data_IF_526643719226
#
_entry.id   IF_526643719226
#
_cell.length_a   1.000
_cell.length_b   1.000
_cell.length_c   1.000
_cell.angle_alpha   90.00
_cell.angle_beta   90.00
_cell.angle_gamma   90.00
#
_symmetry.space_group_name_H-M   'P 1'
#
loop_
_entity.id
_entity.type
_entity.pdbx_description
1 polymer ?
#
# COMPACT_ATOMS: atom_id res chain seq x y z
N UNK A 1 -5.38 -15.70 10.29
CA UNK A 1 -4.45 -14.47 10.11
C UNK A 1 -5.45 -14.10 9.06
N UNK A 2 -6.00 -12.92 9.27
CA UNK A 2 -6.53 -11.92 7.91
C UNK A 2 -5.70 -12.08 6.82
N UNK A 3 -5.99 -12.32 5.64
CA UNK A 3 -5.04 -12.41 4.66
C UNK A 3 -6.03 -11.77 3.15
N UNK A 4 -5.62 -11.22 2.26
CA UNK A 4 -6.07 -10.30 1.30
C UNK A 4 -5.24 -10.65 -0.33
N UNK A 5 -5.26 -11.43 -1.14
CA UNK A 5 -4.87 -11.39 -2.08
C UNK A 5 -5.11 -11.21 -3.27
N UNK A 6 -4.62 -10.57 -4.06
CA UNK A 6 -5.01 -10.43 -5.78
C UNK A 6 -4.02 -9.82 -6.37
N UNK A 7 -4.19 -9.87 -7.79
CA UNK A 7 -4.07 -9.80 -9.51
C UNK A 7 -4.48 -8.96 -9.85
N UNK A 8 -4.26 -8.17 -10.63
CA UNK A 8 -5.11 -6.84 -11.41
C UNK A 8 -4.08 -6.28 -12.42
N UNK A 9 -5.23 -6.70 -13.75
CA UNK A 9 -4.38 -6.07 -15.22
C UNK A 9 -4.66 -4.94 -14.82
N UNK A 10 -3.22 -3.93 -15.52
CA UNK A 10 -3.49 -2.50 -15.70
C UNK A 10 -3.22 -1.68 -16.71
N UNK A 11 -3.70 -1.19 -17.50
CA UNK A 11 -2.98 -0.36 -19.09
C UNK A 11 -1.70 0.76 -18.38
N UNK A 12 -1.11 0.46 -17.85
CA UNK A 12 0.34 1.63 -17.16
C UNK A 12 1.35 0.44 -17.30
N UNK A 13 2.40 1.43 -17.32
CA UNK A 13 3.72 -0.15 -16.90
C UNK A 13 3.99 -0.15 -15.69
N UNK A 14 4.75 -1.41 -15.41
CA UNK A 14 4.76 -1.72 -13.93
C UNK A 14 5.61 -0.21 -13.79
N UNK A 15 6.62 0.55 -14.15
CA UNK A 15 7.57 1.30 -13.72
C UNK A 15 6.51 2.14 -13.12
N UNK A 16 6.10 2.46 -14.21
CA UNK A 16 4.27 3.67 -13.71
C UNK A 16 3.84 3.42 -12.35
N UNK A 17 3.44 2.32 -12.55
CA UNK A 17 2.20 1.57 -11.17
C UNK A 17 3.48 1.74 -9.74
N UNK A 18 4.76 1.55 -10.15
CA UNK A 18 5.78 1.24 -8.93
C UNK A 18 5.76 2.41 -8.00
N UNK A 19 6.14 3.69 -9.47
CA UNK A 19 6.40 4.52 -8.69
C UNK A 19 5.20 5.49 -8.12
N UNK A 20 4.22 5.29 -8.57
CA UNK A 20 3.06 4.92 -7.68
C UNK A 20 2.82 4.86 -6.21
N UNK A 21 3.04 3.96 -6.32
CA UNK A 21 2.76 3.18 -5.09
C UNK A 21 4.10 3.80 -3.96
N UNK A 22 4.93 3.73 -4.63
CA UNK A 22 6.21 4.00 -3.89
C UNK A 22 6.22 5.56 -3.38
N UNK A 23 5.30 6.43 -3.72
CA UNK A 23 4.89 7.81 -3.32
C UNK A 23 4.04 7.83 -2.48
N UNK A 24 4.59 7.14 -1.28
CA UNK A 24 3.82 7.67 -0.09
C UNK A 24 2.95 8.64 0.70
N UNK A 25 3.88 9.64 0.41
CA UNK A 25 2.94 10.83 0.86
C UNK A 25 1.80 11.77 0.10
N UNK A 26 1.61 10.57 -1.17
CA UNK A 26 0.24 11.24 -1.72
C UNK A 26 -0.89 10.50 -1.46
N UNK A 27 -0.51 9.03 -0.64
CA UNK A 27 -1.69 8.67 -0.44
C UNK A 27 -2.79 9.10 0.20
N UNK A 28 -3.06 10.38 1.12
CA UNK A 28 -3.92 11.13 2.12
C UNK A 28 -4.84 11.52 1.03
N UNK A 29 -3.98 12.06 -0.59
CA UNK A 29 -5.00 12.55 -1.53
C UNK A 29 -5.95 12.06 -2.16
N UNK A 30 -5.98 10.60 -2.12
CA UNK A 30 -6.52 9.30 -2.84
C UNK A 30 -7.11 8.19 -2.15
N UNK A 31 -6.40 7.59 -1.53
CA UNK A 31 -6.97 6.56 -0.89
C UNK A 31 -8.28 6.38 0.50
N UNK A 32 -8.74 5.55 0.10
CA UNK A 32 -9.83 5.28 0.91
C UNK A 32 -9.41 5.54 2.62
N UNK A 33 -9.76 5.66 3.59
CA UNK A 33 -9.53 6.30 4.96
C UNK A 33 -8.45 6.95 5.32
N UNK A 34 -7.19 6.66 4.35
CA UNK A 34 -6.33 6.94 4.65
C UNK A 34 -6.17 8.98 4.98
N UNK A 35 -6.35 9.29 6.30
CA UNK A 35 -6.04 10.51 6.71
C UNK A 35 -4.83 11.15 6.19
N UNK A 36 -3.80 10.81 6.59
CA UNK A 36 -2.48 11.42 7.07
C UNK A 36 -1.33 10.21 6.81
N UNK A 37 -0.43 10.73 6.00
CA UNK A 37 0.72 9.95 5.83
C UNK A 37 2.19 10.18 6.04
N UNK A 38 2.76 10.29 7.54
CA UNK A 38 3.46 10.52 7.18
C UNK A 38 5.19 9.73 7.46
N UNK A 39 6.25 10.52 6.34
CA UNK A 39 7.52 9.50 6.14
C UNK A 39 8.81 10.51 7.42
N UNK A 40 8.93 9.77 7.98
CA UNK A 40 9.70 10.04 9.22
C UNK A 40 10.92 9.59 8.95
N UNK A 41 11.71 8.78 8.36
CA UNK A 41 12.89 8.71 7.81
C UNK A 41 13.07 7.81 6.80
N UNK A 42 14.14 8.25 5.89
CA UNK A 42 14.18 7.75 4.71
C UNK A 42 16.18 7.18 4.46
N UNK A 43 16.11 6.49 4.21
CA UNK A 43 17.39 5.64 4.19
C UNK A 43 18.12 5.37 2.85
N UNK A 44 18.78 5.66 2.10
CA UNK A 44 19.08 4.85 1.00
C UNK A 44 19.83 3.63 1.32
N UNK A 45 19.76 2.79 0.63
CA UNK A 45 20.65 1.55 1.08
C UNK A 45 20.76 1.14 -0.23
N UNK A 46 21.72 0.17 -0.90
CA UNK A 46 22.53 -0.15 -1.95
C UNK A 46 20.58 -1.19 -2.80
N UNK A 47 20.78 -0.19 -3.36
CA UNK A 47 19.60 -0.95 -4.46
C UNK A 47 18.15 -0.71 -3.98
N UNK A 48 17.94 0.23 -2.66
CA UNK A 48 17.01 -0.02 -2.39
C UNK A 48 16.80 1.41 -1.58
N UNK A 49 15.10 1.29 -0.97
CA UNK A 49 15.38 2.54 -0.51
C UNK A 49 14.20 2.10 1.10
N UNK A 50 14.54 2.45 2.15
CA UNK A 50 13.72 1.79 3.24
C UNK A 50 13.13 3.20 4.13
N UNK A 51 11.62 2.81 3.93
CA UNK A 51 11.14 4.27 5.04
C UNK A 51 10.61 3.61 5.72
N UNK A 52 10.13 4.82 7.07
CA UNK A 52 9.45 4.47 8.16
C UNK A 52 8.81 5.96 8.21
N UNK A 53 7.40 4.74 7.79
CA UNK A 53 6.31 6.01 7.96
C UNK A 53 5.01 5.79 8.89
N UNK A 54 4.12 7.00 9.28
CA UNK A 54 3.37 6.32 9.99
C UNK A 54 1.91 6.89 9.24
N UNK A 55 0.82 5.97 9.42
CA UNK A 55 -0.18 6.14 8.77
C UNK A 55 -1.44 6.38 9.22
N UNK A 56 -2.23 7.37 9.54
CA UNK A 56 -3.43 7.29 9.65
C UNK A 56 -4.61 6.72 9.21
N UNK A 57 -5.01 6.22 9.85
CA UNK A 57 -6.38 5.39 9.19
C UNK A 57 -7.65 5.59 10.15
N UNK A 58 -8.65 6.78 9.05
CA UNK A 58 -10.16 6.74 10.15
C UNK A 58 -11.06 6.16 9.35
N UNK A 59 -12.02 5.85 10.31
CA UNK A 59 -13.37 5.00 10.27
C UNK A 59 -14.37 5.51 11.31
N UNK A 60 -15.54 6.02 10.99
CA UNK A 60 -15.95 6.72 11.99
C UNK A 60 -15.64 7.52 13.18
N UNK A 61 -15.70 6.84 14.15
CA UNK A 61 -15.00 7.60 14.87
C UNK A 61 -13.90 6.80 15.65
N UNK A 62 -13.55 6.08 14.75
CA UNK A 62 -12.15 5.01 15.09
C UNK A 62 -10.81 5.25 14.11
N UNK A 63 -9.61 6.05 15.40
CA UNK A 63 -8.62 6.34 14.12
C UNK A 63 -7.68 6.01 14.78
N UNK A 64 -6.68 5.42 13.76
CA UNK A 64 -5.42 4.30 14.17
C UNK A 64 -4.22 4.97 13.27
N UNK A 65 -3.00 5.05 14.38
CA UNK A 65 -2.01 5.23 13.33
C UNK A 65 -0.70 3.85 13.52
N UNK A 66 -0.17 3.70 12.00
CA UNK A 66 0.08 2.14 11.72
C UNK A 66 1.63 2.81 11.59
N UNK A 67 2.60 2.31 12.46
CA UNK A 67 4.31 2.73 11.70
C UNK A 67 5.19 1.45 11.46
N UNK A 68 4.99 1.87 9.60
CA UNK A 68 5.57 0.85 8.84
C UNK A 68 6.73 0.64 8.66
N UNK A 69 7.56 0.13 8.46
CA UNK A 69 8.92 -0.21 7.82
C UNK A 69 8.35 -0.58 6.39
N UNK A 70 8.61 0.29 5.11
CA UNK A 70 8.66 0.48 3.74
C UNK A 70 9.78 0.06 3.02
N UNK A 71 10.12 -1.25 2.07
CA UNK A 71 11.23 -1.11 1.21
C UNK A 71 10.89 -0.71 -0.23
N UNK A 72 11.50 -0.52 -0.35
CA UNK A 72 11.20 0.19 -2.31
C UNK A 72 12.32 -0.24 -2.48
N UNK A 73 12.07 -1.33 -3.51
CA UNK A 73 13.13 -1.90 -4.35
C UNK A 73 12.68 -1.47 -6.04
N UNK A 74 13.45 -0.60 -6.61
CA UNK A 74 13.24 0.03 -8.03
C UNK A 74 13.49 -1.36 -8.97
N UNK A 75 14.82 -2.14 -8.72
CA UNK A 75 15.22 -2.80 -9.88
C UNK A 75 14.14 -4.24 -9.78
N UNK A 76 13.51 -4.56 -8.63
CA UNK A 76 13.25 -5.62 -8.62
C UNK A 76 11.15 -5.31 -8.89
N UNK A 77 11.35 -4.20 -8.94
CA UNK A 77 9.67 -3.61 -8.97
C UNK A 77 8.74 -4.30 -7.61
N UNK A 78 9.28 -3.96 -6.13
CA UNK A 78 8.62 -4.59 -5.20
C UNK A 78 8.49 -3.20 -4.16
N UNK A 79 7.46 -3.62 -3.81
CA UNK A 79 7.26 -2.66 -2.37
C UNK A 79 6.74 -3.38 -1.21
N UNK A 80 7.56 -3.49 0.08
CA UNK A 80 7.31 -4.27 0.76
C UNK A 80 7.14 -3.55 2.35
N UNK A 81 5.89 -3.43 2.99
CA UNK A 81 5.78 -3.09 4.11
C UNK A 81 5.64 -4.06 5.36
N UNK A 82 6.09 -3.79 6.75
CA UNK A 82 5.65 -4.59 7.70
C UNK A 82 5.52 -3.45 9.12
N UNK A 83 4.91 -4.06 9.73
CA UNK A 83 4.86 -3.28 10.97
C UNK A 83 6.03 -3.08 11.75
N UNK A 84 6.18 -2.19 12.11
CA UNK A 84 7.89 -0.98 13.05
C UNK A 84 6.74 -0.51 14.36
N UNK A 85 8.08 -0.01 15.15
CA UNK A 85 7.21 1.17 16.09
C UNK A 85 7.68 0.02 17.73
N UNK A 86 8.27 -1.14 17.35
CA UNK A 86 8.81 -1.71 18.34
C UNK A 86 7.75 -2.24 19.14
N UNK A 87 6.47 -2.33 19.18
CA UNK A 87 5.18 -3.23 19.99
C UNK A 87 4.45 -1.64 19.91
N UNK A 88 4.53 -0.62 19.49
CA UNK A 88 3.48 0.09 19.73
C UNK A 88 2.84 0.07 18.26
N UNK A 89 1.58 0.77 18.78
CA UNK A 89 0.26 0.78 17.72
C UNK A 89 -0.25 0.11 18.02
N UNK A 90 -1.34 -0.10 16.85
CA UNK A 90 -2.50 -1.03 17.26
C UNK A 90 -2.39 -2.88 16.65
N UNK A 91 -1.15 -2.70 15.65
CA UNK A 91 -0.73 -3.62 14.60
C UNK A 91 0.01 -5.24 15.47
N UNK A 92 0.09 -6.31 15.78
CA UNK A 92 0.72 -7.06 16.06
C UNK A 92 1.79 -7.20 15.02
N UNK A 93 1.36 -7.49 13.70
CA UNK A 93 1.89 -8.21 12.35
C UNK A 93 1.38 -7.59 11.56
N UNK A 94 2.66 -7.13 10.58
CA UNK A 94 2.14 -6.66 9.11
C UNK A 94 2.84 -7.21 7.90
N UNK A 95 2.52 -7.66 7.25
CA UNK A 95 3.03 -8.26 6.16
C UNK A 95 1.85 -7.36 4.59
N UNK A 96 2.75 -6.28 4.09
CA UNK A 96 1.89 -6.17 2.68
C UNK A 96 2.97 -6.17 1.89
N UNK A 97 2.35 -6.81 0.71
CA UNK A 97 3.85 -7.24 -0.89
C UNK A 97 3.05 -6.50 -2.46
N UNK A 98 3.55 -5.42 -2.60
CA UNK A 98 3.26 -5.10 -4.06
C UNK A 98 4.21 -5.65 -4.91
N UNK A 99 4.05 -6.45 -5.78
CA UNK A 99 4.67 -6.68 -6.93
C UNK A 99 4.29 -6.34 -8.41
N UNK A 100 5.03 -5.98 -9.59
CA UNK A 100 4.87 -4.99 -10.70
C UNK A 100 5.34 -5.93 -11.53
N UNK A 101 4.42 -6.36 -12.68
CA UNK A 101 5.16 -7.92 -13.61
C UNK A 101 4.84 -7.18 -14.58
N UNK A 102 5.47 -6.67 -15.83
CA UNK A 102 5.44 -6.08 -17.21
C UNK A 102 4.53 -7.46 -18.28
N UNK A 103 3.09 -6.75 -18.37
CA UNK A 103 2.21 -7.87 -19.23
C UNK A 103 2.05 -7.01 -20.50
N UNK A 104 1.63 -7.74 -21.37
CA UNK A 104 0.83 -7.19 -22.53
C UNK A 104 -0.08 -6.03 -22.21
N UNK A 105 0.44 -4.90 -22.47
CA UNK A 105 -0.72 -3.60 -22.81
C UNK A 105 -0.41 -3.02 -21.61
N UNK A 106 0.38 -3.31 -21.15
CA UNK A 106 0.35 -2.41 -19.55
C UNK A 106 1.46 -3.73 -18.44
N UNK A 107 0.89 -3.70 -17.48
CA UNK A 107 1.22 -4.92 -15.97
C UNK A 107 0.16 -5.51 -15.37
N UNK A 108 0.64 -6.20 -14.74
CA UNK A 108 0.09 -6.87 -13.89
C UNK A 108 0.74 -6.60 -12.32
N UNK A 109 -0.88 -6.11 -11.11
CA UNK A 109 0.07 -5.75 -9.70
C UNK A 109 -0.57 -6.56 -9.01
N UNK A 110 0.55 -7.39 -8.59
CA UNK A 110 0.41 -8.29 -7.49
C UNK A 110 0.16 -7.08 -5.98
N UNK A 111 -0.76 -7.97 -5.08
CA UNK A 111 -1.26 -7.48 -4.40
C UNK A 111 -1.26 -8.45 -2.90
N UNK A 112 -0.42 -8.39 -1.90
CA UNK A 112 -0.80 -8.99 -0.77
C UNK A 112 -0.43 -8.28 0.42
N UNK A 113 -2.09 -8.74 1.55
CA UNK A 113 -1.61 -8.27 2.87
C UNK A 113 -2.01 -9.21 4.01
N UNK A 114 -1.27 -9.46 4.96
CA UNK A 114 -1.95 -10.24 5.74
C UNK A 114 -1.42 -9.68 7.28
N UNK A 115 -2.53 -9.61 8.43
CA UNK A 115 -2.54 -8.33 9.47
C UNK A 115 -3.30 -9.22 10.45
N UNK A 116 -2.15 -8.73 11.80
CA UNK A 116 -2.92 -9.31 13.08
C UNK A 116 -3.09 -7.54 13.80
N UNK A 117 -3.43 -7.83 14.50
CA UNK A 117 -4.49 -6.81 15.21
C UNK A 117 -3.72 -6.87 17.09
N UNK A 118 -3.34 -6.05 17.60
CA UNK A 118 -3.05 -6.80 19.34
C UNK A 118 -4.42 -6.99 20.06
N UNK A 119 -5.70 -6.21 19.46
CA UNK A 119 -6.82 -6.13 20.59
C UNK A 119 -7.63 -7.44 19.50
N UNK A 120 -8.25 -8.26 20.96
CA UNK A 120 -9.22 -8.87 19.84
C UNK A 120 -10.69 -8.66 19.55
N UNK A 121 -10.85 -7.30 20.31
CA UNK A 121 -12.42 -6.40 20.00
C UNK A 121 -11.70 -5.80 18.52
N UNK A 122 -10.39 -4.88 18.41
CA UNK A 122 -10.09 -4.41 17.39
C UNK A 122 -10.37 -4.97 16.19
N UNK A 123 -9.83 -6.20 15.89
CA UNK A 123 -9.75 -7.59 15.25
C UNK A 123 -11.09 -7.79 14.68
N UNK A 124 -12.04 -7.86 15.60
CA UNK A 124 -13.64 -8.57 15.19
C UNK A 124 -14.33 -7.11 14.94
N UNK A 125 -13.99 -6.00 15.35
CA UNK A 125 -14.72 -5.18 14.96
C UNK A 125 -14.54 -4.66 13.43
N UNK A 126 -12.99 -4.78 12.96
CA UNK A 126 -12.73 -4.31 11.71
C UNK A 126 -12.09 -5.05 10.31
N UNK A 127 -12.28 -6.35 10.93
CA UNK A 127 -12.10 -7.77 10.19
C UNK A 127 -12.85 -7.36 8.86
N UNK A 128 -14.01 -7.48 8.70
CA UNK A 128 -14.73 -7.38 7.59
C UNK A 128 -14.69 -5.77 7.28
N UNK A 129 -14.28 -4.98 7.68
CA UNK A 129 -14.16 -3.95 6.71
C UNK A 129 -12.93 -3.64 6.15
N UNK A 130 -11.65 -4.18 6.28
CA UNK A 130 -10.80 -4.18 6.04
C UNK A 130 -10.61 -4.70 4.73
N UNK A 131 -11.06 -6.03 4.72
CA UNK A 131 -11.18 -6.97 3.27
C UNK A 131 -12.33 -5.92 1.85
N UNK A 132 -12.81 -5.31 2.50
CA UNK A 132 -13.47 -4.18 1.43
C UNK A 132 -12.85 -3.34 0.86
N UNK A 133 -12.00 -2.75 2.03
CA UNK A 133 -11.18 -0.89 2.08
C UNK A 133 -9.90 -2.00 1.46
N UNK A 134 -8.99 -3.08 1.19
CA UNK A 134 -8.50 -3.71 0.41
C UNK A 134 -8.81 -3.82 -0.88
N UNK A 135 -9.75 -3.82 -1.41
CA UNK A 135 -10.17 -4.36 -2.24
C UNK A 135 -10.39 -3.20 -3.64
N UNK A 136 -10.78 -1.60 -2.10
CA UNK A 136 -11.11 -0.54 -2.34
C UNK A 136 -9.81 0.18 -2.68
N UNK A 137 -8.84 -0.38 -2.41
CA UNK A 137 -7.67 0.22 -2.48
C UNK A 137 -6.77 0.05 -3.71
N UNK A 138 -6.73 -1.34 -4.27
CA UNK A 138 -6.10 -1.24 -5.72
C UNK A 138 -6.64 -0.97 -6.90
N UNK A 139 -8.24 -0.48 -6.73
CA UNK A 139 -9.17 0.52 -7.88
C UNK A 139 -8.53 1.93 -7.47
N UNK A 140 -8.56 2.23 -6.30
CA UNK A 140 -7.64 3.85 -6.17
C UNK A 140 -6.49 3.79 -6.67
N UNK A 141 -5.95 2.65 -6.73
CA UNK A 141 -4.03 3.22 -6.99
C UNK A 141 -4.45 3.19 -8.91
N UNK A 142 -5.48 2.62 -9.32
CA UNK A 142 -5.51 2.35 -10.74
C UNK A 142 -6.27 3.48 -11.24
N UNK A 143 -7.05 4.17 -10.37
CA UNK A 143 -7.79 5.30 -10.62
C UNK A 143 -6.93 6.66 -10.74
N UNK A 144 -5.71 6.51 -9.15
CA UNK A 144 -4.97 7.56 -9.65
C UNK A 144 -4.27 7.18 -10.35
N UNK A 145 -3.27 6.38 -10.87
CA UNK A 145 -2.58 6.31 -12.61
C UNK A 145 -3.34 6.92 -13.52
N UNK A 146 -4.79 6.86 -14.15
CA UNK A 146 -5.81 7.04 -14.49
C UNK A 146 -5.17 8.84 -14.74
N UNK A 147 -5.71 9.41 -13.22
CA UNK A 147 -5.15 10.79 -13.02
C UNK A 147 -3.87 11.38 -13.33
N UNK A 148 -2.59 10.80 -12.60
CA UNK A 148 -1.41 10.88 -13.12
C UNK A 148 -1.18 11.06 -14.16
N UNK A 149 -1.49 10.05 -15.02
CA UNK A 149 -0.38 9.18 -16.12
C UNK A 149 -1.48 9.38 -17.53
N UNK A 150 -2.75 9.91 -17.27
CA UNK A 150 -3.70 10.44 -18.23
C UNK A 150 -4.28 9.09 -18.17
N UNK A 151 -5.04 8.91 -19.87
CA UNK A 151 -5.92 7.82 -19.84
C UNK A 151 -4.82 7.07 -20.58
N UNK A 152 -4.81 5.76 -20.15
CA UNK A 152 -4.38 5.16 -20.51
C UNK A 152 -4.22 4.50 -22.20
N UNK A 153 -3.61 5.65 -22.75
CA UNK A 153 -3.07 5.43 -24.06
C UNK A 153 -1.80 5.24 -24.28
N UNK A 154 -1.94 3.48 -24.36
CA UNK A 154 -0.42 3.30 -24.27
C UNK A 154 0.18 3.90 -25.31
N UNK A 155 1.36 4.81 -25.38
CA UNK A 155 1.76 5.31 -26.73
C UNK A 155 1.97 3.92 -27.63
N UNK A 156 1.72 4.34 -28.63
CA UNK A 156 1.90 3.43 -29.54
C UNK A 156 3.58 2.65 -29.39
#
# INVERSE_FOLDING_TARGET
MPSFRTTHRVPFTARQMFDLVADLESYPSFLPLCEALVVRQRDQREGSTVLLADMTVGYLSIRETFTSRVELDPSGLTVLASAAGRGRGPLQRLDNRWGFRPAAGGCDVDFFISYTFKSLMLQALVGGLFDRVFRRYTRAFEERAHRVYGSASPPP
#
